data_IF_917207313803
#
_entry.id   IF_917207313803
#
_cell.length_a   1.000
_cell.length_b   1.000
_cell.length_c   1.000
_cell.angle_alpha   90.00
_cell.angle_beta   90.00
_cell.angle_gamma   90.00
#
_symmetry.space_group_name_H-M   'P 1'
#
loop_
_entity.id
_entity.type
_entity.pdbx_description
1 polymer ?
#
# COMPACT_ATOMS: atom_id res chain seq x y z
N UNK A 1 -19.03 -22.25 14.76
CA UNK A 1 -20.64 -22.12 14.12
C UNK A 1 -21.00 -23.74 14.61
N UNK A 2 -22.22 -23.43 14.61
CA UNK A 2 -22.75 -24.97 14.29
C UNK A 2 -22.51 -25.70 13.56
N UNK A 3 -22.46 -26.92 13.24
CA UNK A 3 -22.36 -27.69 11.87
C UNK A 3 -23.29 -28.53 11.55
N UNK A 4 -24.35 -28.51 12.29
CA UNK A 4 -25.88 -28.27 11.34
C UNK A 4 -26.24 -27.36 10.33
N UNK A 5 -26.79 -27.47 9.43
CA UNK A 5 -26.98 -27.12 8.24
C UNK A 5 -28.25 -25.71 8.36
N UNK A 6 -28.89 -26.21 9.47
CA UNK A 6 -30.60 -25.22 9.95
C UNK A 6 -30.14 -24.58 11.20
N UNK A 7 -29.51 -25.43 12.10
CA UNK A 7 -29.25 -24.60 13.15
C UNK A 7 -28.44 -23.13 13.00
N UNK A 8 -27.46 -23.77 11.99
CA UNK A 8 -26.81 -22.25 11.22
C UNK A 8 -26.92 -21.33 10.88
N UNK A 9 -28.18 -21.66 10.05
CA UNK A 9 -28.76 -20.62 9.55
C UNK A 9 -30.05 -19.34 10.53
N UNK A 10 -30.29 -20.76 11.29
CA UNK A 10 -31.55 -19.88 12.00
C UNK A 10 -30.64 -19.06 13.41
N UNK A 11 -29.31 -19.63 13.60
CA UNK A 11 -28.32 -18.43 14.69
C UNK A 11 -27.61 -17.88 13.67
N UNK A 12 -27.70 -17.36 12.11
CA UNK A 12 -27.22 -16.32 11.54
C UNK A 12 -28.25 -15.32 11.44
N UNK A 13 -29.57 -15.94 11.19
CA UNK A 13 -30.48 -15.28 10.81
C UNK A 13 -31.79 -14.11 11.91
N UNK A 14 -31.23 -15.00 13.34
CA UNK A 14 -31.37 -14.49 14.84
C UNK A 14 -30.55 -12.91 14.79
N UNK A 15 -28.91 -13.21 14.85
CA UNK A 15 -27.95 -12.33 14.40
C UNK A 15 -28.38 -11.50 13.41
N UNK A 16 -28.84 -11.31 12.54
CA UNK A 16 -29.45 -10.35 11.29
C UNK A 16 -30.15 -9.66 11.86
N UNK A 17 -31.36 -10.69 12.63
CA UNK A 17 -32.43 -9.50 12.88
C UNK A 17 -32.01 -8.53 14.12
N UNK A 18 -31.74 -9.03 15.02
CA UNK A 18 -31.31 -8.45 15.93
C UNK A 18 -30.47 -7.14 15.62
N UNK A 19 -29.36 -7.35 14.59
CA UNK A 19 -28.37 -6.27 14.20
C UNK A 19 -29.59 -5.27 13.55
N UNK A 20 -30.64 -5.76 12.73
CA UNK A 20 -31.68 -4.74 12.07
C UNK A 20 -32.13 -3.79 13.04
N UNK A 21 -32.49 -4.17 14.23
CA UNK A 21 -33.57 -3.99 14.85
C UNK A 21 -32.78 -2.84 15.77
N UNK A 22 -31.19 -2.78 16.13
CA UNK A 22 -30.55 -2.14 16.92
C UNK A 22 -30.48 -0.44 15.79
N UNK A 23 -29.89 -0.89 14.42
CA UNK A 23 -29.47 0.06 13.94
C UNK A 23 -30.69 0.57 13.36
N UNK A 24 -32.20 0.43 13.10
CA UNK A 24 -33.14 1.15 12.50
C UNK A 24 -32.79 1.20 11.01
N UNK A 25 -34.18 0.98 10.27
CA UNK A 25 -33.89 1.46 8.88
C UNK A 25 -34.64 3.49 8.90
N UNK A 26 -33.24 4.26 8.96
CA UNK A 26 -33.18 5.22 9.07
C UNK A 26 -33.03 4.90 6.88
N UNK A 27 -33.71 5.71 6.76
CA UNK A 27 -34.13 5.45 5.20
C UNK A 27 -33.16 6.41 4.56
N UNK A 28 -32.15 6.50 4.86
CA UNK A 28 -30.60 7.04 3.77
C UNK A 28 -30.08 5.81 3.34
N UNK A 29 -30.07 5.82 1.62
CA UNK A 29 -29.43 4.54 0.77
C UNK A 29 -27.71 4.48 1.58
N UNK A 30 -28.06 3.51 2.25
CA UNK A 30 -26.32 3.06 2.75
C UNK A 30 -25.72 3.36 1.39
N UNK A 31 -24.68 3.50 1.68
CA UNK A 31 -23.21 3.81 0.27
C UNK A 31 -23.31 2.40 0.47
N UNK A 32 -22.42 1.96 -0.96
CA UNK A 32 -22.29 0.39 -0.88
C UNK A 32 -20.63 0.30 0.20
N UNK A 33 -20.95 -0.83 0.84
CA UNK A 33 -19.53 -0.60 1.69
C UNK A 33 -18.41 -1.80 1.02
N UNK A 34 -17.31 -1.09 0.85
CA UNK A 34 -16.23 -1.14 -0.18
C UNK A 34 -15.15 -2.26 1.10
N UNK A 35 -15.46 -1.94 2.51
CA UNK A 35 -14.37 -3.06 2.81
C UNK A 35 -15.35 -3.02 4.52
N UNK A 36 -15.38 -4.01 5.39
CA UNK A 36 -15.90 -4.97 7.21
C UNK A 36 -14.77 -5.02 7.32
N UNK A 37 -14.47 -4.44 8.39
CA UNK A 37 -13.27 -5.03 9.43
C UNK A 37 -14.25 -5.92 10.23
N UNK A 38 -14.27 -7.06 10.82
CA UNK A 38 -15.12 -7.95 11.24
C UNK A 38 -14.41 -9.08 12.27
N UNK A 39 -14.47 -9.43 13.68
CA UNK A 39 -14.13 -10.62 14.82
C UNK A 39 -14.23 -12.02 14.50
N UNK A 40 -13.24 -13.00 14.44
CA UNK A 40 -13.46 -14.14 13.92
C UNK A 40 -13.40 -15.12 15.24
N UNK A 41 -14.28 -14.69 16.61
CA UNK A 41 -14.23 -15.73 17.35
C UNK A 41 -15.80 -16.55 17.21
N UNK A 42 -15.80 -17.50 17.80
CA UNK A 42 -17.02 -18.90 17.56
C UNK A 42 -18.23 -17.86 17.94
N UNK A 43 -19.48 -17.69 16.74
CA UNK A 43 -20.77 -17.23 16.86
C UNK A 43 -21.13 -17.00 18.15
N UNK A 44 -21.07 -17.47 19.25
CA UNK A 44 -22.01 -17.52 20.48
C UNK A 44 -21.25 -16.11 21.03
N UNK A 45 -19.95 -15.68 20.48
CA UNK A 45 -19.07 -14.58 21.30
C UNK A 45 -19.16 -13.47 20.33
N UNK A 46 -18.35 -13.58 18.95
CA UNK A 46 -18.54 -12.49 18.56
C UNK A 46 -19.61 -12.32 16.99
N UNK A 47 -20.43 -13.69 16.94
CA UNK A 47 -21.82 -13.71 16.08
C UNK A 47 -22.48 -12.35 16.17
N UNK A 48 -23.14 -11.79 17.53
CA UNK A 48 -23.55 -11.03 17.40
C UNK A 48 -22.92 -9.55 16.88
N UNK A 49 -21.89 -9.27 16.90
CA UNK A 49 -20.93 -8.24 16.50
C UNK A 49 -21.03 -8.19 15.01
N UNK A 50 -19.93 -9.56 14.55
CA UNK A 50 -20.11 -9.78 13.33
C UNK A 50 -21.00 -9.78 12.35
N UNK A 51 -22.60 -9.77 12.74
CA UNK A 51 -23.64 -9.45 12.15
C UNK A 51 -24.15 -7.73 12.04
N UNK A 52 -23.78 -7.27 12.71
CA UNK A 52 -23.87 -5.57 12.95
C UNK A 52 -23.06 -5.14 11.84
N UNK A 53 -21.93 -5.71 10.87
CA UNK A 53 -20.88 -5.46 9.79
C UNK A 53 -21.74 -5.99 8.79
N UNK A 54 -22.36 -6.98 8.78
CA UNK A 54 -23.17 -8.42 7.38
C UNK A 54 -24.67 -7.58 7.48
N UNK A 55 -24.97 -7.25 8.05
CA UNK A 55 -26.43 -6.90 8.08
C UNK A 55 -26.25 -5.75 6.86
N UNK A 56 -25.31 -4.79 6.83
CA UNK A 56 -25.30 -3.82 5.90
C UNK A 56 -25.36 -4.33 4.75
N UNK A 57 -25.04 -5.24 4.16
CA UNK A 57 -24.67 -6.26 3.12
C UNK A 57 -26.24 -6.40 2.00
N UNK A 58 -27.28 -6.65 2.92
CA UNK A 58 -28.21 -7.18 2.53
C UNK A 58 -28.74 -6.24 1.40
N UNK A 59 -28.76 -4.43 1.23
CA UNK A 59 -29.19 -4.23 0.21
C UNK A 59 -28.43 -3.94 -1.18
N UNK A 60 -26.79 -4.80 -0.88
CA UNK A 60 -26.10 -4.88 -2.24
C UNK A 60 -25.53 -6.07 -2.47
N UNK A 61 -26.46 -7.38 -2.13
CA UNK A 61 -26.57 -8.69 -2.29
C UNK A 61 -26.17 -9.33 -3.81
N UNK A 62 -26.75 -8.39 -4.68
CA UNK A 62 -26.94 -9.02 -6.05
C UNK A 62 -25.80 -8.00 -6.71
N UNK A 63 -25.00 -7.11 -6.01
CA UNK A 63 -23.86 -6.16 -6.84
C UNK A 63 -23.04 -6.81 -6.30
N UNK A 64 -22.63 -7.41 -4.79
CA UNK A 64 -21.61 -7.92 -4.40
C UNK A 64 -21.01 -9.32 -5.37
N UNK A 65 -20.40 -9.69 -5.79
CA UNK A 65 -20.19 -10.84 -6.26
C UNK A 65 -18.57 -11.23 -6.38
N UNK A 66 -17.88 -10.55 -6.41
CA UNK A 66 -16.34 -11.39 -5.51
C UNK A 66 -16.16 -10.77 -3.89
N UNK A 67 -16.05 -11.70 -2.84
CA UNK A 67 -14.80 -11.69 -2.20
C UNK A 67 -13.66 -11.74 -1.77
N UNK A 68 -12.82 -10.20 -1.37
CA UNK A 68 -11.45 -10.55 -0.89
C UNK A 68 -11.30 -10.73 0.78
N UNK A 69 -11.03 -11.91 1.17
CA UNK A 69 -11.40 -11.84 2.74
C UNK A 69 -9.36 -12.05 2.96
N UNK A 70 -9.48 -11.18 3.86
CA UNK A 70 -8.16 -11.77 4.93
C UNK A 70 -8.37 -11.77 5.98
N UNK A 71 -6.99 -13.00 6.75
CA UNK A 71 -7.00 -13.14 8.09
C UNK A 71 -5.94 -13.48 8.43
N UNK A 72 -5.56 -12.93 9.83
CA UNK A 72 -4.09 -13.59 10.64
C UNK A 72 -3.73 -15.50 10.37
N UNK A 73 -2.74 -15.87 10.34
CA UNK A 73 -2.42 -16.90 10.59
C UNK A 73 -2.26 -17.07 12.11
N UNK A 74 -2.71 -18.36 12.77
CA UNK A 74 -2.83 -18.19 13.72
C UNK A 74 -1.54 -19.45 14.14
N UNK A 75 -1.67 -20.55 13.17
CA UNK A 75 -1.25 -22.30 13.44
C UNK A 75 0.28 -22.12 12.96
N UNK A 76 0.60 -21.59 12.00
CA UNK A 76 1.90 -22.12 10.83
C UNK A 76 2.28 -20.56 10.45
N UNK A 77 3.12 -20.15 11.14
CA UNK A 77 4.47 -19.15 10.91
C UNK A 77 4.70 -18.81 9.50
N UNK A 78 4.14 -17.93 8.48
CA UNK A 78 4.75 -17.37 7.20
C UNK A 78 4.96 -16.53 6.96
N UNK A 79 6.09 -16.05 6.27
CA UNK A 79 6.70 -14.28 5.79
C UNK A 79 5.56 -14.62 4.45
N UNK A 80 4.98 -12.89 4.46
CA UNK A 80 3.87 -12.57 3.11
C UNK A 80 1.89 -13.30 3.03
N UNK A 81 1.61 -13.21 2.46
CA UNK A 81 0.59 -13.84 2.06
C UNK A 81 -0.04 -15.40 1.57
N UNK A 82 -0.44 -16.01 1.99
CA UNK A 82 -0.53 -17.47 1.41
C UNK A 82 -2.18 -17.53 1.03
N UNK A 83 -2.16 -18.30 -0.40
CA UNK A 83 -3.19 -18.59 -1.20
C UNK A 83 -3.41 -19.59 -1.02
N UNK A 84 -4.44 -20.53 -1.08
CA UNK A 84 -5.15 -22.26 -1.32
C UNK A 84 -5.15 -22.64 -2.57
N UNK A 85 -4.72 -23.80 -2.97
CA UNK A 85 -4.86 -24.32 -3.78
C UNK A 85 -5.92 -24.96 -4.26
N UNK A 86 -6.85 -25.15 -3.38
CA UNK A 86 -7.89 -25.74 -3.64
C UNK A 86 -9.31 -24.78 -5.10
N UNK A 87 -9.75 -25.46 -5.44
CA UNK A 87 -11.10 -24.84 -6.02
C UNK A 87 -12.35 -24.17 -5.48
N UNK A 88 -12.38 -24.39 -4.67
CA UNK A 88 -14.13 -24.66 -3.57
C UNK A 88 -13.56 -25.04 -2.19
N UNK A 89 -14.24 -23.42 -1.18
CA UNK A 89 -14.07 -24.06 0.14
C UNK A 89 -15.52 -24.47 0.35
N UNK A 90 -15.58 -25.35 0.85
CA UNK A 90 -17.09 -26.22 2.33
C UNK A 90 -17.27 -25.72 3.25
N UNK A 91 -18.19 -25.16 3.59
CA UNK A 91 -19.29 -24.77 4.95
C UNK A 91 -20.29 -25.92 5.38
N UNK A 92 -21.10 -26.16 5.85
CA UNK A 92 -22.40 -26.89 6.28
C UNK A 92 -23.70 -26.41 5.58
N UNK A 93 -22.97 -24.80 5.04
CA UNK A 93 -24.04 -23.96 3.93
C UNK A 93 -24.09 -24.03 2.21
N UNK A 94 -23.10 -24.93 2.41
CA UNK A 94 -22.57 -25.78 0.70
C UNK A 94 -20.74 -25.00 0.19
N UNK A 95 -20.63 -25.02 -1.05
CA UNK A 95 -19.80 -24.78 -1.64
C UNK A 95 -19.42 -23.60 -2.08
N UNK A 96 -18.40 -22.75 -2.27
CA UNK A 96 -17.85 -21.30 -2.96
C UNK A 96 -16.55 -21.46 -3.44
N UNK A 97 -17.34 -21.02 -4.71
CA UNK A 97 -15.85 -21.08 -5.25
C UNK A 97 -14.85 -20.23 -5.19
N UNK A 98 -13.30 -20.37 -5.11
CA UNK A 98 -12.48 -19.69 -5.24
C UNK A 98 -12.54 -18.90 -6.51
N UNK A 99 -11.92 -17.16 -6.45
CA UNK A 99 -11.87 -16.55 -7.85
C UNK A 99 -10.09 -16.95 -8.33
N UNK A 100 -10.56 -17.09 -9.26
CA UNK A 100 -9.49 -17.62 -10.16
C UNK A 100 -8.72 -16.63 -10.66
N UNK A 101 -9.17 -15.59 -10.98
CA UNK A 101 -8.67 -14.24 -11.81
C UNK A 101 -8.21 -13.59 -10.74
N UNK A 102 -8.83 -13.17 -10.12
CA UNK A 102 -7.94 -12.30 -8.75
C UNK A 102 -7.13 -13.32 -8.35
N UNK A 103 -6.90 -14.87 -8.18
CA UNK A 103 -5.71 -15.42 -7.90
C UNK A 103 -4.72 -15.24 -8.50
N UNK A 104 -5.03 -15.14 -9.90
CA UNK A 104 -3.79 -15.39 -11.28
C UNK A 104 -3.66 -13.58 -10.65
N UNK A 105 -3.92 -12.74 -10.41
CA UNK A 105 -3.36 -11.26 -10.39
C UNK A 105 -2.45 -11.27 -9.51
N UNK A 106 -2.74 -11.86 -8.32
CA UNK A 106 -2.19 -11.49 -6.62
C UNK A 106 -0.72 -12.82 -7.21
N UNK A 107 -0.83 -14.01 -7.20
CA UNK A 107 0.03 -14.93 -7.04
C UNK A 107 1.26 -14.35 -8.01
N UNK A 108 1.31 -13.64 -8.60
CA UNK A 108 2.35 -13.12 -10.26
C UNK A 108 3.46 -11.81 -8.40
N UNK A 109 2.80 -11.25 -7.33
CA UNK A 109 3.18 -10.42 -6.61
C UNK A 109 4.20 -11.69 -5.35
N UNK A 110 5.33 -10.77 -5.61
CA UNK A 110 6.42 -11.33 -4.65
C UNK A 110 6.00 -11.90 -2.91
N UNK A 111 5.39 -10.84 -2.60
CA UNK A 111 4.64 -11.75 -1.47
C UNK A 111 3.77 -12.36 -1.05
N UNK A 112 3.29 -13.00 -2.16
CA UNK A 112 2.43 -13.93 -2.43
C UNK A 112 2.40 -15.15 -3.06
N UNK A 113 2.22 -16.41 -2.25
CA UNK A 113 2.41 -17.86 -2.44
C UNK A 113 1.61 -18.52 -2.10
N UNK A 114 1.37 -19.79 -2.83
CA UNK A 114 -0.12 -21.01 -3.04
C UNK A 114 0.93 -21.83 -1.20
N UNK A 115 0.23 -22.12 -0.18
CA UNK A 115 0.28 -22.70 0.63
C UNK A 115 -0.67 -23.06 1.53
N UNK A 116 -1.12 -24.28 1.03
CA UNK A 116 -2.55 -24.91 1.79
C UNK A 116 -2.47 -25.44 3.64
N UNK A 117 -1.56 -25.53 4.21
CA UNK A 117 -0.96 -26.15 5.40
C UNK A 117 -1.15 -24.50 6.29
N UNK A 118 -1.33 -23.27 5.63
CA UNK A 118 -1.84 -22.26 6.40
C UNK A 118 -3.19 -22.54 6.50
N UNK A 119 -4.44 -22.51 5.68
CA UNK A 119 -5.54 -22.69 5.59
C UNK A 119 -6.71 -24.08 5.98
N UNK A 120 -5.66 -25.01 6.47
CA UNK A 120 -6.12 -26.41 6.37
C UNK A 120 -6.81 -26.37 8.18
N UNK A 121 -5.94 -26.07 9.16
CA UNK A 121 -6.42 -25.23 10.37
C UNK A 121 -6.50 -24.07 10.94
N UNK A 122 -7.12 -23.38 10.21
CA UNK A 122 -7.56 -21.90 10.20
C UNK A 122 -8.70 -21.17 10.49
N UNK A 123 -9.16 -20.87 11.32
CA UNK A 123 -10.35 -20.66 11.51
C UNK A 123 -10.83 -19.36 11.35
N UNK A 124 -9.68 -17.95 11.20
CA UNK A 124 -9.51 -16.49 11.01
C UNK A 124 -10.81 -16.09 9.45
N UNK A 125 -10.76 -17.21 8.75
CA UNK A 125 -11.28 -17.19 7.52
C UNK A 125 -12.42 -17.71 7.65
N UNK A 126 -12.78 -18.92 7.97
CA UNK A 126 -13.89 -19.94 7.74
C UNK A 126 -15.20 -19.49 8.65
N UNK A 127 -14.87 -18.72 9.80
CA UNK A 127 -16.03 -18.19 10.23
C UNK A 127 -16.69 -17.46 9.34
N UNK A 128 -16.72 -16.55 8.54
CA UNK A 128 -16.77 -15.66 8.08
C UNK A 128 -18.31 -16.14 6.72
N UNK A 129 -17.64 -17.19 6.59
CA UNK A 129 -18.26 -17.76 5.12
C UNK A 129 -19.85 -17.96 5.34
N UNK A 130 -20.11 -18.03 6.19
CA UNK A 130 -21.60 -18.94 6.38
C UNK A 130 -22.55 -17.57 6.27
N UNK A 131 -21.75 -16.74 6.89
CA UNK A 131 -22.78 -15.03 6.79
C UNK A 131 -22.73 -14.88 5.29
N UNK A 132 -21.78 -14.74 4.61
CA UNK A 132 -21.82 -14.58 3.52
C UNK A 132 -22.71 -15.52 2.58
N UNK A 133 -22.57 -16.95 2.61
CA UNK A 133 -23.31 -17.52 1.92
C UNK A 133 -24.79 -17.02 2.32
N UNK A 134 -25.21 -16.84 3.54
CA UNK A 134 -26.49 -16.07 4.01
C UNK A 134 -27.16 -15.27 2.98
N UNK A 135 -26.40 -13.92 3.07
CA UNK A 135 -26.81 -12.87 2.51
C UNK A 135 -26.27 -12.30 1.19
N UNK A 136 -25.42 -12.58 0.87
CA UNK A 136 -24.99 -12.62 -1.06
C UNK A 136 -25.94 -13.81 -1.79
N UNK A 137 -26.17 -13.54 -2.70
CA UNK A 137 -26.82 -14.55 -3.74
C UNK A 137 -26.09 -15.03 -4.18
N UNK A 138 -24.86 -14.77 -5.04
CA UNK A 138 -24.03 -15.25 -5.77
C UNK A 138 -22.38 -14.97 -5.89
N UNK A 139 -21.54 -15.61 -5.31
CA UNK A 139 -19.99 -14.44 -5.25
C UNK A 139 -18.74 -16.01 -4.94
N UNK A 140 -17.90 -15.61 -5.68
CA UNK A 140 -16.38 -15.81 -5.61
C UNK A 140 -15.49 -15.76 -4.33
N UNK A 141 -14.92 -15.97 -3.63
CA UNK A 141 -13.93 -15.78 -2.68
C UNK A 141 -12.44 -16.19 -3.13
N UNK A 142 -11.58 -14.90 -2.76
CA UNK A 142 -10.17 -15.04 -2.92
C UNK A 142 -10.33 -14.90 -1.69
N UNK A 143 -9.68 -15.77 -0.63
CA UNK A 143 -8.99 -16.61 0.42
C UNK A 143 -7.88 -15.61 1.45
N UNK A 144 -6.72 -14.88 1.85
CA UNK A 144 -5.60 -14.54 2.12
C UNK A 144 -5.30 -14.56 3.66
N UNK A 145 -4.67 -15.95 3.69
CA UNK A 145 -4.44 -15.70 5.31
C UNK A 145 -2.64 -15.43 5.38
N UNK A 146 -2.64 -14.09 6.26
CA UNK A 146 -1.49 -13.35 6.49
C UNK A 146 -0.88 -13.58 7.49
N UNK A 147 -0.14 -13.76 7.26
CA UNK A 147 1.66 -13.71 8.23
C UNK A 147 2.18 -12.53 8.56
N UNK A 148 3.48 -12.77 8.29
CA UNK A 148 4.39 -11.82 8.59
C UNK A 148 4.68 -10.83 7.27
N UNK A 149 4.09 -9.74 7.21
CA UNK A 149 4.09 -9.16 6.52
C UNK A 149 4.02 -7.68 6.37
N UNK A 150 4.57 -6.15 5.86
CA UNK A 150 4.27 -5.04 6.06
C UNK A 150 2.91 -4.52 5.55
N UNK A 151 2.77 -3.72 6.29
CA UNK A 151 1.35 -3.37 5.68
C UNK A 151 1.57 -2.22 4.68
N UNK A 152 2.17 -2.15 4.01
CA UNK A 152 2.97 -1.57 2.79
C UNK A 152 2.25 -2.69 1.32
N UNK A 153 3.05 -4.42 1.75
CA UNK A 153 2.77 -5.78 1.32
C UNK A 153 1.69 -5.89 0.87
N UNK A 154 0.70 -5.69 2.32
CA UNK A 154 -1.08 -6.02 1.96
C UNK A 154 -1.39 -5.26 1.60
N UNK A 155 -1.19 -3.77 1.17
CA UNK A 155 -2.15 -2.58 1.09
C UNK A 155 -1.66 -2.52 -0.85
N UNK A 156 -0.91 -3.10 -1.16
CA UNK A 156 -0.48 -3.91 -2.49
C UNK A 156 -1.42 -4.78 -3.09
N UNK A 157 -1.21 -5.82 -2.17
CA UNK A 157 -1.91 -6.80 -2.62
C UNK A 157 -3.87 -5.94 -2.73
N UNK A 158 -4.45 -5.71 -1.78
CA UNK A 158 -5.17 -4.90 -1.63
C UNK A 158 -5.64 -4.25 -3.00
N UNK A 159 -4.80 -3.19 -3.29
CA UNK A 159 -5.08 -2.26 -4.56
C UNK A 159 -4.81 -3.44 -5.15
N UNK A 160 -4.41 -4.00 -5.86
CA UNK A 160 -4.34 -5.01 -7.00
C UNK A 160 -5.92 -5.80 -7.39
N UNK A 161 -6.36 -6.23 -6.17
CA UNK A 161 -7.74 -6.80 -6.02
C UNK A 161 -8.62 -5.84 -5.50
N UNK A 162 -8.50 -3.95 -6.05
CA UNK A 162 -9.96 -3.73 -5.39
C UNK A 162 -10.83 -3.28 -5.82
N UNK A 163 -11.33 -3.78 -7.42
CA UNK A 163 -12.16 -3.99 -7.78
C UNK A 163 -13.27 -2.84 -8.00
N UNK A 164 -14.11 -2.27 -8.30
CA UNK A 164 -15.24 -1.50 -8.13
C UNK A 164 -16.37 -2.06 -6.99
N UNK A 165 -17.63 -1.88 -7.32
CA UNK A 165 -18.80 -2.05 -6.28
C UNK A 165 -19.30 -3.37 -6.48
N UNK A 166 -18.85 -4.56 -7.39
CA UNK A 166 -19.06 -5.47 -7.51
C UNK A 166 -18.03 -6.76 -6.16
N UNK A 167 -17.06 -5.93 -5.56
CA UNK A 167 -15.79 -6.67 -4.98
C UNK A 167 -15.60 -5.94 -3.69
N UNK A 168 -16.05 -6.71 -2.30
CA UNK A 168 -15.84 -6.86 -1.07
C UNK A 168 -14.64 -6.90 -0.58
N UNK A 169 -14.21 -6.11 0.40
CA UNK A 169 -12.85 -6.45 0.78
C UNK A 169 -13.44 -6.73 2.36
N UNK A 170 -12.79 -8.03 2.82
CA UNK A 170 -13.16 -8.30 4.24
C UNK A 170 -11.98 -8.98 5.09
N UNK A 171 -11.86 -7.64 6.40
CA UNK A 171 -10.30 -7.99 7.00
C UNK A 171 -11.30 -8.34 8.69
N UNK A 172 -10.93 -10.05 8.71
CA UNK A 172 -10.83 -10.57 9.82
C UNK A 172 -10.43 -10.11 11.03
N UNK A 173 -10.47 -9.60 12.30
CA UNK A 173 -9.59 -9.40 13.26
C UNK A 173 -10.27 -9.55 14.54
N UNK A 174 -10.34 -10.23 15.49
CA UNK A 174 -10.41 -9.81 16.76
C UNK A 174 -9.48 -8.46 17.72
N UNK A 175 -9.59 -8.14 18.78
CA UNK A 175 -9.37 -7.12 19.33
C UNK A 175 -8.25 -7.43 20.56
N UNK A 176 -8.19 -7.02 21.32
CA UNK A 176 -7.58 -7.56 22.80
C UNK A 176 -7.75 -8.63 23.27
N UNK A 177 -6.88 -9.28 23.66
CA UNK A 177 -6.80 -10.60 24.18
C UNK A 177 -6.38 -11.16 25.83
N UNK A 178 -7.44 -11.57 26.50
CA UNK A 178 -7.95 -12.06 27.83
C UNK A 178 -7.33 -11.19 29.13
N UNK A 179 -7.70 -10.12 28.41
CA UNK A 179 -7.67 -9.29 29.76
C UNK A 179 -8.84 -8.92 30.59
N UNK A 180 -8.63 -8.41 31.93
CA UNK A 180 -9.73 -8.08 32.74
C UNK A 180 -10.85 -7.21 31.84
N UNK A 181 -12.45 -7.13 32.28
CA UNK A 181 -13.32 -6.69 31.20
C UNK A 181 -13.28 -4.97 31.62
N UNK A 182 -12.57 -4.38 32.16
CA UNK A 182 -12.15 -2.52 32.12
C UNK A 182 -10.77 -2.98 31.48
N UNK A 183 -9.58 -3.13 31.67
CA UNK A 183 -8.77 -3.13 30.99
C UNK A 183 -8.45 -3.82 29.32
N UNK A 184 -9.97 -4.40 28.83
CA UNK A 184 -9.71 -4.67 27.78
C UNK A 184 -10.76 -3.22 27.54
N UNK A 185 -11.46 -2.73 27.49
CA UNK A 185 -12.12 -1.56 27.19
C UNK A 185 -11.71 -0.68 27.08
N UNK A 186 -10.56 -0.31 28.06
CA UNK A 186 -9.85 0.65 27.92
C UNK A 186 -8.91 0.04 26.62
N UNK A 187 -8.64 -0.98 26.14
CA UNK A 187 -7.58 -0.81 25.21
C UNK A 187 -8.24 -1.29 23.73
N UNK A 188 -9.34 -1.81 24.01
CA UNK A 188 -9.87 -1.74 22.55
C UNK A 188 -10.81 0.15 22.61
N UNK A 189 -10.93 0.81 23.07
CA UNK A 189 -11.30 2.01 22.93
C UNK A 189 -9.82 2.94 22.38
N UNK A 190 -8.49 2.67 22.87
CA UNK A 190 -7.37 3.16 21.72
C UNK A 190 -7.49 2.56 20.69
N UNK A 191 -7.53 1.45 20.57
CA UNK A 191 -7.75 0.90 19.12
C UNK A 191 -8.60 1.14 18.38
N UNK A 192 -10.09 1.59 18.36
CA UNK A 192 -11.04 1.82 17.99
C UNK A 192 -10.90 3.75 17.00
N UNK A 193 -10.21 3.99 18.42
CA UNK A 193 -9.40 5.34 18.04
C UNK A 193 -8.31 5.59 16.42
N UNK A 194 -7.71 4.38 16.90
CA UNK A 194 -6.14 3.81 16.25
C UNK A 194 -7.03 3.93 14.52
N UNK A 195 -7.99 3.07 14.52
CA UNK A 195 -8.76 2.75 13.23
C UNK A 195 -9.55 4.01 12.88
N UNK A 196 -10.46 4.38 12.97
CA UNK A 196 -11.16 5.91 12.58
C UNK A 196 -10.59 6.60 12.38
N UNK A 197 -8.47 6.99 13.19
CA UNK A 197 -7.78 7.87 12.93
C UNK A 197 -6.74 7.68 11.49
N UNK A 198 -7.23 6.14 10.84
CA UNK A 198 -6.60 5.91 9.98
C UNK A 198 -4.92 5.71 10.50
N UNK A 199 -4.69 5.73 11.85
CA UNK A 199 -3.52 5.54 12.70
C UNK A 199 -2.66 4.13 12.47
N UNK A 200 -1.92 3.63 11.90
CA UNK A 200 -1.81 2.19 11.78
C UNK A 200 -0.05 2.10 12.80
N UNK A 201 0.34 3.62 13.18
CA UNK A 201 1.47 3.13 13.93
C UNK A 201 1.17 2.66 15.46
N UNK A 202 -0.28 3.12 15.84
CA UNK A 202 -0.44 2.85 17.06
C UNK A 202 -1.23 1.61 17.16
N UNK A 203 -1.62 0.66 16.15
CA UNK A 203 -2.05 -0.85 16.60
C UNK A 203 -1.13 -1.71 16.38
N UNK A 204 -1.25 -2.43 17.80
CA UNK A 204 0.60 -3.30 17.64
C UNK A 204 -0.24 -4.48 18.47
N UNK A 205 0.53 -5.66 18.53
CA UNK A 205 0.40 -7.12 19.16
C UNK A 205 -0.81 -7.61 20.15
N UNK A 206 -1.11 -6.54 21.00
CA UNK A 206 -1.48 -6.74 22.10
C UNK A 206 -3.18 -6.23 21.88
N UNK A 207 -3.05 -5.46 20.81
CA UNK A 207 -4.66 -4.76 20.38
C UNK A 207 -5.45 -5.36 19.36
N UNK A 208 -4.78 -6.06 18.07
CA UNK A 208 -5.57 -6.62 17.55
C UNK A 208 -4.93 -8.08 16.49
N UNK A 209 -5.57 -9.66 16.69
CA UNK A 209 -4.22 -10.34 16.10
C UNK A 209 -4.28 -10.60 14.80
N UNK A 210 -5.26 -9.53 13.94
CA UNK A 210 -5.33 -9.49 12.42
C UNK A 210 -4.57 -8.40 11.93
N UNK A 211 -3.83 -7.42 12.93
CA UNK A 211 -3.33 -6.21 12.73
C UNK A 211 -2.48 -6.28 11.90
N UNK A 212 -2.12 -7.24 11.01
CA UNK A 212 -1.20 -7.06 9.40
C UNK A 212 -2.07 -6.57 8.71
N UNK A 213 -3.21 -7.78 8.40
CA UNK A 213 -3.67 -6.74 7.15
C UNK A 213 -4.92 -5.88 7.45
N UNK A 214 -5.18 -5.84 8.48
CA UNK A 214 -6.06 -4.65 9.62
C UNK A 214 -5.12 -2.80 9.01
N UNK A 215 -3.73 -3.22 9.34
CA UNK A 215 -2.49 -2.13 8.90
C UNK A 215 -2.79 -1.81 7.00
N UNK A 216 -2.98 -2.92 6.49
CA UNK A 216 -2.87 -2.50 5.18
C UNK A 216 -4.04 -2.33 4.67
N UNK A 217 -5.37 -2.13 5.05
CA UNK A 217 -6.85 -1.72 5.15
C UNK A 217 -6.68 -0.62 4.82
N UNK A 218 -6.03 -0.01 6.01
CA UNK A 218 -5.72 1.21 7.07
C UNK A 218 -4.68 2.31 5.73
N UNK A 219 -4.02 1.44 6.01
CA UNK A 219 -3.22 2.36 4.52
C UNK A 219 -4.27 2.88 3.40
N UNK A 220 -4.44 2.11 2.87
CA UNK A 220 -4.83 2.30 1.53
C UNK A 220 -5.83 2.79 1.25
N UNK A 221 -7.20 2.20 2.43
CA UNK A 221 -8.14 3.35 2.91
C UNK A 221 -7.61 4.81 2.67
N UNK A 222 -7.30 5.45 3.46
CA UNK A 222 -6.33 6.50 3.97
C UNK A 222 -5.96 7.23 2.58
N UNK A 223 -5.55 6.88 1.57
CA UNK A 223 -5.00 7.29 -0.09
C UNK A 223 -5.74 7.20 -0.60
N UNK A 224 -7.01 6.65 -0.41
CA UNK A 224 -8.42 6.11 -1.14
C UNK A 224 -9.28 7.46 -0.51
N UNK A 225 -8.93 8.29 0.73
CA UNK A 225 -9.96 8.82 1.11
C UNK A 225 -11.27 8.34 1.74
N UNK A 226 -10.91 7.29 2.09
CA UNK A 226 -12.47 6.64 2.58
C UNK A 226 -12.88 7.02 3.98
N UNK A 227 -13.89 6.79 4.10
CA UNK A 227 -15.15 6.85 5.63
C UNK A 227 -14.85 5.33 6.03
N UNK A 228 -14.56 5.74 7.30
CA UNK A 228 -14.77 4.35 8.22
C UNK A 228 -15.93 5.17 9.52
N UNK A 229 -16.71 3.85 9.36
CA UNK A 229 -18.16 4.29 10.16
C UNK A 229 -17.69 2.84 11.66
N UNK A 230 -17.59 3.25 12.37
CA UNK A 230 -17.46 2.22 13.82
C UNK A 230 -19.22 1.72 13.73
N UNK A 231 -19.64 0.67 13.90
CA UNK A 231 -20.58 0.13 13.85
C UNK A 231 -21.03 -0.65 15.39
N UNK A 232 -20.23 -1.44 16.04
CA UNK A 232 -20.57 -1.95 17.08
C UNK A 232 -19.02 -2.31 17.77
N UNK A 233 -18.84 -2.20 18.77
CA UNK A 233 -17.38 -2.46 19.85
C UNK A 233 -18.22 -3.09 21.27
N UNK A 234 -17.73 -4.43 21.28
CA UNK A 234 -17.93 -5.26 22.73
C UNK A 234 -16.81 -6.00 23.04
N UNK A 235 -17.52 -6.89 24.56
CA UNK A 235 -16.29 -8.12 24.75
C UNK A 235 -17.11 -9.01 24.92
N UNK A 236 -16.07 -10.44 24.45
CA UNK A 236 -16.66 -11.43 25.66
C UNK A 236 -17.74 -11.68 26.62
N UNK A 237 -17.46 -10.63 27.50
CA UNK A 237 -18.26 -10.51 28.59
C UNK A 237 -19.63 -9.72 28.28
N UNK A 238 -19.83 -9.10 26.85
CA UNK A 238 -21.28 -8.59 27.23
C UNK A 238 -22.09 -9.58 26.27
N UNK A 239 -21.73 -10.69 25.75
CA UNK A 239 -22.31 -11.38 24.55
C UNK A 239 -22.36 -12.77 25.34
N UNK A 240 -21.80 -13.88 25.81
CA UNK A 240 -21.60 -15.26 26.80
C UNK A 240 -20.45 -15.83 27.50
N UNK A 241 -19.45 -14.57 27.11
CA UNK A 241 -18.57 -14.94 28.38
C UNK A 241 -18.59 -14.38 29.99
N UNK A 242 -17.40 -15.35 30.57
CA UNK A 242 -17.24 -14.44 32.09
C UNK A 242 -16.72 -12.90 31.65
N UNK A 243 -16.62 -11.92 33.04
CA UNK A 243 -15.51 -10.52 32.81
C UNK A 243 -14.25 -10.79 33.26
N UNK A 244 -14.03 -12.27 33.89
CA UNK A 244 -12.40 -11.89 34.57
C UNK A 244 -11.86 -12.34 33.42
N UNK A 245 -12.10 -12.58 32.54
CA UNK A 245 -10.92 -12.53 31.29
C UNK A 245 -11.53 -12.29 29.88
N UNK A 246 -11.85 -11.70 29.25
CA UNK A 246 -12.26 -11.65 27.74
C UNK A 246 -11.47 -11.00 26.88
N UNK A 247 -12.25 -11.26 25.42
CA UNK A 247 -11.64 -11.30 24.21
C UNK A 247 -12.77 -9.99 23.71
N UNK A 248 -12.27 -8.83 23.32
CA UNK A 248 -13.07 -7.68 22.51
C UNK A 248 -12.93 -8.07 20.93
N UNK A 249 -14.33 -7.06 20.40
CA UNK A 249 -14.55 -7.50 19.46
C UNK A 249 -15.08 -6.30 19.15
N UNK A 250 -14.82 -5.81 17.26
CA UNK A 250 -15.33 -4.69 16.76
C UNK A 250 -15.61 -4.77 15.16
N UNK A 251 -16.65 -4.52 15.22
CA UNK A 251 -17.02 -4.10 13.68
C UNK A 251 -17.35 -2.97 12.83
N UNK A 252 -16.55 -2.87 11.64
CA UNK A 252 -16.40 -1.90 11.27
C UNK A 252 -16.45 -1.65 9.59
N UNK A 253 -17.29 -0.61 8.98
CA UNK A 253 -17.18 -0.16 7.65
C UNK A 253 -16.34 0.51 7.25
N UNK A 254 -16.44 0.62 5.84
CA UNK A 254 -15.36 1.32 5.12
C UNK A 254 -16.26 1.60 3.84
N UNK A 255 -16.54 2.88 3.57
CA UNK A 255 -17.36 3.30 2.55
C UNK A 255 -17.03 4.54 1.59
N UNK A 256 -17.29 4.88 1.16
CA UNK A 256 -16.67 5.85 -0.22
C UNK A 256 -15.33 6.38 -0.74
N UNK A 257 -14.85 7.11 -0.67
CA UNK A 257 -13.21 6.89 -1.21
C UNK A 257 -13.53 6.84 -3.08
N UNK A 258 -12.25 7.72 -3.75
CA UNK A 258 -12.24 7.85 -4.87
C UNK A 258 -11.24 7.07 -5.84
N UNK A 259 -11.55 6.81 -6.94
CA UNK A 259 -9.87 5.92 -7.54
C UNK A 259 -9.00 7.09 -7.04
N UNK A 260 -7.68 6.71 -7.00
CA UNK A 260 -6.68 7.00 -6.44
C UNK A 260 -6.06 7.31 -7.98
N UNK A 261 -5.52 8.44 -8.21
CA UNK A 261 -4.70 9.12 -9.28
C UNK A 261 -3.42 7.74 -9.58
N UNK A 262 -3.12 7.81 -11.13
CA UNK A 262 -1.81 6.85 -10.94
C UNK A 262 -0.98 7.51 -10.44
N UNK A 263 -1.12 9.02 -10.26
CA UNK A 263 0.53 9.80 -9.08
C UNK A 263 0.33 8.74 -7.90
N UNK A 264 -0.60 8.91 -7.46
CA UNK A 264 -1.11 8.40 -5.46
C UNK A 264 -0.35 7.17 -5.44
N UNK A 265 -1.08 6.39 -6.52
CA UNK A 265 -0.75 4.80 -6.45
C UNK A 265 0.82 4.93 -6.61
N UNK A 266 1.39 5.37 -7.40
CA UNK A 266 3.18 5.57 -7.50
C UNK A 266 3.32 5.15 -6.48
N UNK A 267 3.15 6.87 -5.37
CA UNK A 267 4.20 7.47 -4.43
C UNK A 267 3.40 6.28 -3.30
N UNK A 268 2.50 5.76 -2.89
CA UNK A 268 2.26 4.76 -2.29
C UNK A 268 3.43 3.68 -2.66
N UNK A 269 3.37 2.84 -3.50
CA UNK A 269 4.12 1.66 -3.95
C UNK A 269 5.48 2.22 -3.35
N UNK A 270 6.00 3.30 -4.06
CA UNK A 270 6.87 3.86 -3.89
C UNK A 270 7.83 4.14 -2.53
N UNK A 271 6.96 4.57 -1.95
CA UNK A 271 6.97 4.90 -0.50
C UNK A 271 7.63 3.89 0.46
N UNK A 272 6.42 2.62 -0.08
CA UNK A 272 7.18 1.25 0.90
C UNK A 272 8.30 0.84 0.16
N UNK A 273 8.41 0.68 -0.97
CA UNK A 273 9.96 0.05 -1.11
C UNK A 273 10.69 1.10 -0.70
N UNK A 274 10.98 2.33 -0.75
CA UNK A 274 11.86 3.06 0.26
C UNK A 274 12.05 2.38 1.18
N UNK A 275 11.20 2.60 2.46
CA UNK A 275 10.98 2.44 3.65
C UNK A 275 11.53 0.95 4.21
N UNK A 276 11.01 -0.16 3.17
CA UNK A 276 11.96 -1.29 3.33
C UNK A 276 13.27 -1.57 2.47
N UNK A 277 13.65 -0.81 1.59
CA UNK A 277 14.57 -1.37 0.56
C UNK A 277 15.62 -0.31 0.08
N UNK A 278 15.34 1.07 1.15
CA UNK A 278 15.58 2.29 0.98
C UNK A 278 17.53 2.20 1.42
N UNK A 279 17.71 2.16 2.29
CA UNK A 279 19.18 1.55 3.10
C UNK A 279 19.96 0.60 2.41
N UNK A 280 19.27 -0.66 1.43
CA UNK A 280 19.90 -1.64 0.67
C UNK A 280 20.14 -0.14 -0.40
N UNK A 281 19.34 0.22 -1.21
CA UNK A 281 19.46 0.98 -2.43
C UNK A 281 20.89 2.01 -2.20
N UNK A 282 20.86 2.40 -0.86
CA UNK A 282 21.60 3.78 -0.98
C UNK A 282 23.08 2.40 -0.76
N UNK A 283 22.77 1.38 -0.30
CA UNK A 283 24.29 0.68 -0.07
C UNK A 283 24.58 0.13 -1.37
N UNK A 284 23.62 -0.08 -2.10
CA UNK A 284 24.03 -0.24 -3.79
C UNK A 284 24.96 1.22 -4.43
N UNK A 285 24.55 1.73 -4.18
CA UNK A 285 24.70 3.17 -4.63
C UNK A 285 25.83 3.59 -4.46
N UNK A 286 26.58 3.80 -3.36
CA UNK A 286 27.73 4.07 -2.39
C UNK A 286 29.15 2.65 -2.78
N UNK A 287 28.35 1.20 -3.58
CA UNK A 287 28.96 0.38 -3.66
C UNK A 287 29.67 0.49 -4.85
N UNK A 288 28.77 1.29 -5.68
CA UNK A 288 28.61 1.32 -7.46
C UNK A 288 29.71 2.56 -7.50
N UNK A 289 29.52 3.08 -6.77
CA UNK A 289 30.69 4.39 -7.03
C UNK A 289 31.77 4.30 -6.65
N UNK A 290 32.35 3.54 -5.35
CA UNK A 290 33.12 2.82 -4.75
C UNK A 290 34.46 1.74 -5.51
N UNK A 291 33.42 1.17 -6.46
CA UNK A 291 33.87 0.51 -7.51
C UNK A 291 34.76 1.16 -8.43
N UNK A 292 33.39 1.97 -8.76
CA UNK A 292 34.29 3.22 -9.88
C UNK A 292 35.30 3.87 -9.84
N UNK A 293 35.77 4.36 -8.51
CA UNK A 293 36.97 4.63 -8.23
C UNK A 293 37.84 3.54 -7.93
N UNK A 294 37.72 2.12 -8.11
CA UNK A 294 39.08 1.18 -8.35
C UNK A 294 38.88 0.44 -9.72
N UNK A 295 38.16 0.36 -10.41
CA UNK A 295 38.03 -0.22 -11.50
C UNK A 295 37.44 0.31 -12.64
N UNK A 296 37.14 1.62 -12.35
CA UNK A 296 35.98 2.62 -13.49
C UNK A 296 34.79 1.90 -14.20
N UNK A 297 34.32 1.28 -13.73
CA UNK A 297 32.83 0.55 -14.01
C UNK A 297 32.04 0.32 -12.88
N UNK A 298 30.83 0.42 -13.14
CA UNK A 298 29.37 -0.05 -12.08
C UNK A 298 29.77 -1.29 -11.48
N UNK A 299 29.10 -1.51 -10.60
CA UNK A 299 29.12 -2.74 -9.62
C UNK A 299 28.53 -3.32 -10.54
N UNK A 300 28.98 -5.00 -10.69
CA UNK A 300 28.22 -6.23 -11.58
C UNK A 300 27.28 -6.28 -10.43
N UNK A 301 25.55 -6.38 -10.75
CA UNK A 301 24.78 -7.40 -9.94
C UNK A 301 24.35 -8.43 -10.40
N UNK A 302 24.05 -9.11 -9.20
CA UNK A 302 23.32 -10.64 -9.35
C UNK A 302 22.11 -10.14 -8.98
N UNK A 303 21.06 -10.03 -10.05
CA UNK A 303 20.24 -9.42 -10.14
C UNK A 303 19.04 -10.52 -9.32
N UNK A 304 18.93 -11.86 -9.28
CA UNK A 304 18.50 -13.14 -8.86
C UNK A 304 18.55 -12.97 -6.85
N UNK A 305 19.17 -11.98 -6.54
CA UNK A 305 19.66 -12.19 -4.99
C UNK A 305 18.90 -10.36 -4.68
N UNK A 306 18.11 -9.96 -5.55
CA UNK A 306 17.63 -9.28 -5.06
C UNK A 306 16.26 -9.13 -5.03
N UNK A 307 15.04 -8.75 -4.01
CA UNK A 307 13.65 -8.51 -4.30
C UNK A 307 12.90 -8.39 -5.66
N UNK A 308 11.99 -8.56 -5.69
CA UNK A 308 10.96 -8.95 -6.84
C UNK A 308 11.16 -6.79 -7.49
N UNK A 309 10.29 -6.14 -5.88
CA UNK A 309 10.26 -5.11 -6.18
C UNK A 309 11.35 -4.38 -6.83
N UNK A 310 12.59 -4.35 -6.94
CA UNK A 310 13.87 -4.18 -7.27
C UNK A 310 14.33 -4.63 -8.68
N UNK A 311 13.55 -5.41 -9.05
CA UNK A 311 13.83 -6.01 -10.67
C UNK A 311 12.80 -6.14 -11.28
N UNK A 312 12.29 -5.15 -11.08
CA UNK A 312 10.81 -4.58 -11.70
C UNK A 312 11.57 -3.39 -12.75
N UNK A 313 11.07 -2.95 -13.97
CA UNK A 313 11.81 -1.40 -14.51
C UNK A 313 11.52 0.01 -13.63
N UNK A 314 12.70 0.13 -13.22
CA UNK A 314 12.48 1.66 -12.77
C UNK A 314 13.02 2.63 -13.55
N UNK A 315 12.78 3.97 -13.16
CA UNK A 315 13.78 5.29 -14.01
C UNK A 315 13.84 6.06 -12.16
N UNK A 316 15.26 6.39 -11.85
CA UNK A 316 15.90 6.87 -10.80
C UNK A 316 16.72 8.06 -11.09
N UNK A 317 16.86 8.97 -10.56
CA UNK A 317 17.69 9.99 -10.05
C UNK A 317 18.73 9.86 -9.09
N UNK A 318 20.33 9.67 -9.23
CA UNK A 318 21.19 9.84 -8.41
C UNK A 318 22.05 10.94 -8.35
N UNK A 319 21.55 11.81 -7.01
CA UNK A 319 22.19 13.01 -6.53
C UNK A 319 23.68 13.22 -5.72
N UNK A 320 24.57 13.62 -5.89
CA UNK A 320 26.05 13.28 -5.15
C UNK A 320 26.06 14.70 -4.46
N UNK A 321 25.59 15.42 -3.30
CA UNK A 321 26.10 16.52 -2.54
C UNK A 321 27.33 16.65 -1.61
N UNK A 322 27.96 18.08 -1.39
CA UNK A 322 29.05 17.82 -0.73
C UNK A 322 28.85 19.29 0.44
N UNK A 323 29.11 19.54 1.86
CA UNK A 323 29.34 20.37 2.79
C UNK A 323 27.54 20.95 2.88
N UNK A 324 26.61 19.93 3.24
CA UNK A 324 25.72 20.60 3.27
C UNK A 324 24.79 21.28 2.35
N UNK A 325 24.54 20.43 1.05
CA UNK A 325 24.11 20.73 -0.08
C UNK A 325 24.45 21.37 -1.16
N UNK A 326 25.89 21.57 -1.37
CA UNK A 326 26.79 21.53 -2.55
C UNK A 326 26.50 20.27 -3.91
N UNK A 327 25.87 21.06 -4.69
CA UNK A 327 25.32 19.82 -5.66
C UNK A 327 27.12 19.25 -6.33
N UNK A 328 27.11 18.15 -6.30
CA UNK A 328 28.57 17.42 -6.84
C UNK A 328 28.22 16.51 -8.02
N UNK A 329 27.55 16.06 -8.25
CA UNK A 329 27.03 15.22 -9.10
C UNK A 329 25.75 14.83 -9.49
N UNK A 330 24.76 14.58 -10.36
CA UNK A 330 23.18 14.33 -10.48
C UNK A 330 23.09 13.62 -12.15
N UNK A 331 22.87 12.29 -12.02
CA UNK A 331 22.01 11.70 -13.00
C UNK A 331 21.25 10.98 -12.83
N UNK A 332 20.68 10.68 -13.90
CA UNK A 332 19.43 9.82 -13.86
C UNK A 332 18.68 9.25 -14.94
N UNK A 333 17.48 8.53 -15.13
CA UNK A 333 16.80 7.71 -16.61
C UNK A 333 15.37 8.73 -16.18
N UNK A 334 15.33 9.11 -17.67
CA UNK A 334 13.78 9.53 -17.53
C UNK A 334 12.89 8.27 -17.25
N UNK A 335 13.01 7.34 -18.09
CA UNK A 335 11.99 6.30 -18.22
C UNK A 335 12.53 5.56 -17.62
N UNK A 336 12.10 4.10 -17.31
CA UNK A 336 11.94 2.50 -16.85
C UNK A 336 12.81 2.25 -17.90
N UNK A 337 13.56 1.54 -18.10
CA UNK A 337 14.78 0.39 -19.02
C UNK A 337 15.37 -0.32 -18.71
N UNK A 338 15.64 -0.56 -17.04
CA UNK A 338 16.19 -1.58 -16.67
C UNK A 338 15.72 -1.68 -15.33
N UNK A 339 15.95 -3.19 -14.68
CA UNK A 339 15.80 -3.52 -13.37
C UNK A 339 16.47 -1.83 -12.45
N UNK A 340 15.12 -1.44 -11.13
CA UNK A 340 15.57 -0.71 -10.75
C UNK A 340 16.84 -0.65 -10.06
N UNK A 341 17.11 -1.74 -9.45
CA UNK A 341 18.32 -2.17 -8.70
C UNK A 341 19.83 -1.46 -9.91
N UNK A 342 19.29 -1.90 -10.76
CA UNK A 342 20.39 -1.78 -11.98
C UNK A 342 20.41 -0.26 -11.96
N UNK A 343 19.43 0.38 -12.66
CA UNK A 343 19.31 1.93 -12.90
C UNK A 343 19.75 2.84 -12.03
N UNK A 344 19.49 2.29 -11.09
CA UNK A 344 20.41 3.11 -9.48
C UNK A 344 21.81 3.03 -9.47
N UNK A 345 22.60 1.92 -9.67
CA UNK A 345 23.81 1.66 -9.75
C UNK A 345 24.41 1.78 -10.42
N UNK A 346 23.99 2.10 -11.95
CA UNK A 346 24.55 2.65 -13.25
C UNK A 346 24.65 4.03 -13.03
N UNK A 347 23.18 5.09 -12.42
CA UNK A 347 23.44 6.15 -12.25
C UNK A 347 23.93 6.95 -11.22
N UNK A 348 23.87 6.07 -10.23
CA UNK A 348 25.37 6.11 -8.95
C UNK A 348 26.99 6.27 -9.66
N UNK A 349 27.06 5.51 -10.24
CA UNK A 349 28.08 5.60 -10.73
C UNK A 349 28.19 6.79 -12.08
N UNK A 350 27.39 6.79 -12.62
CA UNK A 350 27.30 7.98 -14.18
C UNK A 350 27.18 9.50 -13.00
N UNK A 351 26.60 9.86 -11.78
CA UNK A 351 26.90 10.79 -11.24
C UNK A 351 28.17 11.31 -10.80
N UNK A 352 29.06 10.05 -10.28
CA UNK A 352 30.54 10.57 -9.88
C UNK A 352 31.47 10.72 -10.96
N UNK A 353 31.14 9.78 -11.85
CA UNK A 353 31.98 9.91 -12.80
C UNK A 353 31.79 10.80 -14.32
N UNK A 354 30.44 10.82 -14.94
CA UNK A 354 30.45 11.35 -15.90
C UNK A 354 29.24 12.27 -16.13
N UNK A 355 28.95 12.81 -15.40
CA UNK A 355 28.50 13.92 -14.96
C UNK A 355 29.12 14.91 -16.01
N UNK A 356 29.07 15.85 -17.07
CA UNK A 356 29.71 16.67 -17.45
C UNK A 356 29.74 18.54 -17.08
N UNK A 357 29.09 18.41 -16.17
CA UNK A 357 29.78 19.58 -15.39
C UNK A 357 30.32 19.46 -13.61
N UNK A 358 31.03 18.53 -13.74
CA UNK A 358 32.26 18.18 -12.39
C UNK A 358 33.57 17.15 -13.03
N UNK A 359 34.33 17.47 -12.42
CA UNK A 359 35.54 16.08 -13.01
C UNK A 359 34.87 14.98 -11.92
N UNK A 360 35.55 14.17 -12.48
CA UNK A 360 35.42 12.31 -11.78
C UNK A 360 36.09 12.77 -10.51
N UNK A 361 34.98 11.80 -9.53
CA UNK A 361 35.25 11.89 -7.95
C UNK A 361 36.78 11.46 -8.04
N UNK A 362 37.00 11.53 -6.77
CA UNK A 362 38.21 11.16 -6.29
C UNK A 362 37.56 10.57 -4.86
N UNK A 363 38.69 9.53 -4.04
CA UNK A 363 38.32 9.07 -2.62
C UNK A 363 38.50 9.93 -1.83
N UNK A 364 39.22 11.03 -1.89
CA UNK A 364 39.19 12.11 -0.68
C UNK A 364 37.79 12.59 -0.33
N UNK A 365 37.23 12.71 -1.34
CA UNK A 365 35.87 12.93 -1.78
C UNK A 365 34.65 12.45 -0.55
N UNK A 366 34.67 10.99 -0.73
CA UNK A 366 33.98 10.44 0.02
C UNK A 366 33.48 10.67 1.12
N UNK A 367 34.24 11.04 1.92
CA UNK A 367 33.82 11.29 3.36
C UNK A 367 33.29 12.63 3.34
N UNK A 368 32.78 13.59 2.75
CA UNK A 368 32.17 14.71 2.36
C UNK A 368 30.76 14.34 1.90
N UNK A 369 30.75 13.09 1.71
CA UNK A 369 29.37 13.08 0.52
C UNK A 369 28.48 12.75 1.05
N UNK A 370 27.25 13.32 0.85
CA UNK A 370 25.81 12.91 0.63
C UNK A 370 25.08 12.22 -0.32
N UNK A 371 24.39 11.08 -0.61
CA UNK A 371 23.86 10.43 -1.16
C UNK A 371 22.31 10.49 -1.53
N UNK A 372 21.49 11.08 -2.71
CA UNK A 372 20.20 11.26 -2.53
C UNK A 372 19.95 10.28 -3.62
N UNK A 373 19.06 9.77 -4.09
CA UNK A 373 18.11 8.55 -5.06
C UNK A 373 16.68 9.13 -4.59
N UNK A 374 16.40 9.62 -5.87
CA UNK A 374 14.81 10.09 -6.33
C UNK A 374 14.22 8.94 -7.34
N UNK A 375 13.00 8.34 -7.11
CA UNK A 375 12.42 7.07 -8.28
C UNK A 375 11.61 8.35 -8.99
N UNK A 376 11.53 7.93 -10.03
CA UNK A 376 10.39 8.57 -11.02
C UNK A 376 9.34 7.94 -11.32
N UNK A 377 8.06 8.42 -11.20
CA UNK A 377 6.90 7.73 -11.32
C UNK A 377 6.83 7.82 -13.22
N UNK A 378 6.19 6.62 -14.14
CA UNK A 378 6.03 6.93 -15.50
C UNK A 378 5.50 8.48 -15.63
N UNK A 379 5.39 9.11 -16.64
CA UNK A 379 4.92 10.42 -17.31
C UNK A 379 3.59 10.47 -17.37
N UNK A 380 2.63 10.88 -16.86
CA UNK A 380 1.37 11.01 -16.80
C UNK A 380 0.94 12.41 -17.99
N UNK A 381 0.47 12.13 -19.06
CA UNK A 381 0.11 13.18 -20.21
C UNK A 381 -0.95 13.94 -19.08
N UNK A 382 -1.28 15.05 -19.47
CA UNK A 382 -1.78 16.48 -18.71
C UNK A 382 -2.36 16.59 -20.09
N UNK A 383 -3.85 16.35 -20.04
CA UNK A 383 -4.82 17.36 -20.85
C UNK A 383 -5.22 18.50 -20.66
N UNK A 384 -4.60 19.51 -21.70
CA UNK A 384 -4.49 21.27 -21.52
C UNK A 384 -5.02 21.74 -22.69
N UNK A 385 -5.55 22.94 -22.25
CA UNK A 385 -6.12 23.50 -23.51
C UNK A 385 -5.71 24.63 -24.02
N UNK A 386 -4.94 25.63 -22.77
CA UNK A 386 -4.08 26.74 -22.62
C UNK A 386 -3.05 26.87 -21.97
N UNK A 387 -2.26 27.76 -21.48
CA UNK A 387 -1.34 27.89 -20.49
C UNK A 387 -1.78 28.11 -19.28
N UNK A 388 -2.90 29.41 -19.10
CA UNK A 388 -3.75 29.12 -17.94
C UNK A 388 -3.98 27.39 -17.45
N UNK A 389 -4.93 26.68 -18.20
CA UNK A 389 -5.43 25.74 -18.21
C UNK A 389 -3.99 24.70 -17.36
N UNK A 390 -2.82 24.46 -17.90
CA UNK A 390 -1.74 24.14 -17.55
C UNK A 390 -1.35 24.74 -16.37
N UNK A 391 -0.83 25.90 -16.09
CA UNK A 391 -0.82 26.69 -14.58
C UNK A 391 -1.47 26.21 -13.46
N UNK A 392 -2.61 26.20 -13.77
CA UNK A 392 -4.19 25.36 -12.84
C UNK A 392 -3.93 24.29 -12.33
N UNK A 393 -3.27 23.49 -12.82
CA UNK A 393 -3.12 21.88 -12.76
C UNK A 393 -1.72 21.49 -12.02
N UNK A 394 -1.14 22.48 -12.25
CA UNK A 394 0.04 22.23 -11.59
C UNK A 394 0.15 22.12 -9.85
N UNK A 395 0.78 21.20 -9.84
CA UNK A 395 1.11 21.23 -8.07
C UNK A 395 2.32 21.29 -7.66
N UNK A 396 2.82 22.73 -7.11
CA UNK A 396 3.81 23.14 -6.40
C UNK A 396 4.65 21.68 -5.73
N UNK A 397 6.03 21.60 -5.56
CA UNK A 397 6.61 20.83 -4.60
C UNK A 397 6.18 19.36 -4.70
N UNK A 398 5.63 18.84 -5.91
CA UNK A 398 5.21 17.20 -6.12
C UNK A 398 4.77 17.24 -7.47
N UNK A 399 4.87 17.70 -8.55
CA UNK A 399 4.88 18.02 -10.16
C UNK A 399 6.41 18.35 -10.61
N UNK A 400 7.14 17.23 -10.98
CA UNK A 400 7.99 17.40 -12.09
C UNK A 400 7.17 17.38 -13.27
N UNK A 401 7.65 18.54 -14.37
CA UNK A 401 6.74 18.47 -15.81
C UNK A 401 8.11 18.13 -16.73
N UNK A 402 7.20 17.63 -17.75
CA UNK A 402 7.88 17.47 -19.48
C UNK A 402 6.97 18.45 -19.86
N UNK A 403 7.64 19.66 -21.06
CA UNK A 403 7.28 19.54 -22.19
C UNK A 403 7.73 19.21 -23.28
N UNK A 404 7.08 19.36 -24.33
CA UNK A 404 7.56 19.16 -25.84
C UNK A 404 6.72 19.94 -27.21
N UNK A 405 7.46 20.45 -27.62
CA UNK A 405 6.59 21.16 -29.23
C UNK A 405 7.95 21.16 -29.90
N UNK A 406 7.63 20.94 -31.28
CA UNK A 406 8.51 21.07 -32.60
C UNK A 406 9.75 20.28 -32.10
N UNK A 407 9.43 19.07 -32.03
CA UNK A 407 10.76 18.35 -31.61
C UNK A 407 11.93 18.92 -30.18
N UNK A 408 11.27 19.90 -29.91
CA UNK A 408 11.76 20.73 -28.73
C UNK A 408 11.59 20.25 -27.57
N UNK A 409 12.23 19.41 -26.53
CA UNK A 409 11.48 18.68 -24.89
C UNK A 409 12.78 19.49 -23.91
N UNK A 410 12.11 19.63 -23.14
CA UNK A 410 12.98 19.44 -21.31
C UNK A 410 11.95 18.94 -20.23
N UNK A 411 12.18 18.87 -19.51
CA UNK A 411 11.95 18.67 -17.75
C UNK A 411 12.27 19.50 -16.47
N UNK A 412 11.53 19.48 -16.05
CA UNK A 412 12.27 19.79 -14.28
C UNK A 412 11.82 19.08 -13.50
N UNK A 413 12.39 18.75 -12.05
CA UNK A 413 11.77 18.02 -11.39
C UNK A 413 11.38 18.35 -10.24
N UNK A 414 10.99 18.02 -9.68
CA UNK A 414 9.74 18.34 -8.39
C UNK A 414 11.13 19.35 -7.22
N UNK A 415 12.31 18.71 -6.98
CA UNK A 415 12.65 20.00 -6.55
C UNK A 415 13.29 21.33 -7.10
N UNK A 416 12.96 21.49 -8.32
CA UNK A 416 13.09 22.74 -8.83
C UNK A 416 12.26 23.64 -8.14
N UNK A 417 10.91 23.28 -7.55
CA UNK A 417 10.15 24.10 -7.13
C UNK A 417 11.03 24.87 -5.99
N UNK A 418 11.95 24.66 -5.15
CA UNK A 418 12.65 25.13 -4.37
C UNK A 418 12.63 26.39 -4.59
N UNK A 419 13.18 26.24 -5.90
CA UNK A 419 14.06 27.77 -6.53
C UNK A 419 13.30 28.51 -6.91
N UNK A 420 12.02 27.77 -7.68
CA UNK A 420 10.96 28.64 -8.67
C UNK A 420 9.65 28.22 -8.10
N UNK A 421 9.19 29.00 -7.05
CA UNK A 421 7.65 28.17 -6.07
C UNK A 421 6.61 28.73 -6.90
N UNK A 422 6.85 30.17 -7.93
CA UNK A 422 5.84 30.72 -8.68
C UNK A 422 5.58 29.63 -10.11
N UNK A 423 4.35 29.40 -10.27
CA UNK A 423 3.99 28.22 -11.55
C UNK A 423 4.39 28.70 -12.57
N UNK A 424 4.42 30.13 -13.24
CA UNK A 424 4.60 31.03 -14.30
C UNK A 424 5.69 30.96 -14.46
N UNK A 425 6.91 31.42 -13.53
CA UNK A 425 8.07 31.35 -13.43
C UNK A 425 8.89 29.88 -13.68
N UNK A 426 8.34 28.71 -13.03
CA UNK A 426 9.14 27.53 -13.27
C UNK A 426 8.30 27.49 -14.79
N UNK A 427 7.25 27.34 -15.66
CA UNK A 427 6.77 26.67 -16.74
C UNK A 427 7.77 28.10 -17.42
N UNK A 428 8.15 29.27 -17.71
CA UNK A 428 8.45 29.86 -18.23
C UNK A 428 10.31 29.31 -18.36
N UNK A 429 10.64 29.31 -17.03
CA UNK A 429 12.38 28.59 -16.96
C UNK A 429 12.10 27.61 -17.82
N UNK A 430 11.77 26.44 -17.84
CA UNK A 430 11.25 25.10 -18.37
C UNK A 430 11.23 25.41 -19.86
N UNK A 431 10.75 26.54 -20.54
CA UNK A 431 10.54 26.09 -22.07
C UNK A 431 11.54 27.22 -22.54
N UNK A 432 12.58 28.38 -21.66
CA UNK A 432 13.74 28.39 -22.12
C UNK A 432 14.81 27.83 -22.07
N UNK A 433 14.81 26.45 -21.03
CA UNK A 433 15.31 25.19 -21.23
C UNK A 433 15.11 24.43 -22.04
N UNK A 434 14.11 24.31 -23.00
CA UNK A 434 13.77 23.58 -24.13
C UNK A 434 14.36 24.42 -24.86
N UNK A 435 14.58 25.52 -25.06
CA UNK A 435 15.14 26.55 -26.17
C UNK A 435 13.84 27.09 -26.86
N UNK A 436 12.58 27.15 -25.85
CA UNK A 436 11.62 27.84 -26.65
C UNK A 436 11.42 29.24 -26.09
N UNK A 437 10.76 30.43 -26.38
CA UNK A 437 10.79 31.59 -25.93
C UNK A 437 9.74 31.53 -25.04
N UNK A 438 9.96 32.48 -23.79
CA UNK A 438 9.39 32.32 -22.27
C UNK A 438 7.90 32.31 -22.27
N UNK A 439 7.61 32.97 -23.59
CA UNK A 439 5.99 33.28 -23.71
C UNK A 439 5.53 32.40 -24.97
N UNK A 440 5.86 31.66 -25.53
CA UNK A 440 5.85 30.56 -26.56
C UNK A 440 4.58 29.56 -25.81
N UNK A 441 3.78 29.37 -26.80
CA UNK A 441 2.54 28.67 -26.97
C UNK A 441 2.48 28.06 -27.74
N UNK A 442 1.60 26.82 -28.32
CA UNK A 442 1.56 26.74 -29.90
C UNK A 442 0.10 25.58 -29.30
N UNK A 443 -0.49 25.00 -30.46
CA UNK A 443 -1.87 23.66 -30.35
C UNK A 443 -1.02 22.44 -30.64
N UNK A 444 0.29 22.51 -30.87
CA UNK A 444 1.31 21.16 -30.66
C UNK A 444 1.71 21.08 -29.34
N UNK A 445 1.53 21.77 -28.35
CA UNK A 445 2.01 21.59 -27.11
C UNK A 445 1.85 20.37 -26.48
N UNK A 446 2.51 19.78 -25.94
CA UNK A 446 2.48 18.83 -24.92
C UNK A 446 3.25 19.08 -23.95
N UNK A 447 2.23 18.70 -22.51
CA UNK A 447 2.80 18.39 -20.64
C UNK A 447 2.53 17.19 -20.63
N UNK A 448 3.40 16.67 -20.00
CA UNK A 448 2.82 15.47 -19.57
C UNK A 448 4.05 16.11 -17.59
N UNK A 449 3.11 15.50 -16.47
CA UNK A 449 3.66 15.70 -15.04
C UNK A 449 4.23 14.05 -14.79
N UNK A 450 5.40 13.94 -14.03
CA UNK A 450 5.79 13.08 -13.00
C UNK A 450 5.84 13.87 -11.57
N UNK A 451 5.81 12.27 -10.71
CA UNK A 451 6.67 12.57 -9.29
C UNK A 451 7.51 11.76 -8.95
N UNK A 452 8.32 11.86 -7.73
CA UNK A 452 9.15 11.96 -7.31
C UNK A 452 9.09 11.29 -6.02
N UNK A 453 9.51 9.93 -5.54
CA UNK A 453 9.63 9.91 -3.98
C UNK A 453 11.44 9.49 -3.70
N UNK A 454 11.48 10.10 -2.55
CA UNK A 454 13.29 10.15 -2.35
C UNK A 454 13.45 9.42 -1.04
N UNK A 455 14.85 9.17 -1.42
CA UNK A 455 15.41 8.71 0.08
C UNK A 455 16.68 9.23 0.12
N UNK A 456 17.39 9.51 1.51
CA UNK A 456 18.59 10.31 1.68
C UNK A 456 19.68 9.77 2.59
N UNK A 457 20.69 9.74 2.37
CA UNK A 457 21.88 9.27 3.08
C UNK A 457 21.88 9.55 4.49
N UNK A 458 21.59 10.46 4.55
CA UNK A 458 21.01 11.10 6.42
C UNK A 458 20.41 10.39 7.01
N UNK A 459 18.80 9.96 6.38
CA UNK A 459 18.21 9.16 6.78
C UNK A 459 18.86 7.54 7.28
N UNK A 460 19.59 6.98 7.20
CA UNK A 460 20.40 6.19 7.89
C UNK A 460 20.73 6.39 9.02
N UNK A 461 20.55 5.02 10.10
CA UNK A 461 20.93 5.59 11.45
C UNK A 461 22.55 5.52 11.68
N UNK A 462 23.51 5.25 11.03
CA UNK A 462 24.40 5.85 10.75
C UNK A 462 25.35 5.84 9.26
N UNK A 463 24.59 7.03 8.40
CA UNK A 463 25.34 7.50 7.73
C UNK A 463 26.59 7.56 7.23
N UNK A 464 27.94 7.80 8.03
CA UNK A 464 29.11 7.56 7.90
C UNK A 464 29.56 6.30 7.40
N UNK A 465 29.12 4.95 7.66
CA UNK A 465 29.17 3.58 7.62
C UNK A 465 28.70 3.26 5.78
N UNK A 466 28.19 4.19 5.22
CA UNK A 466 27.44 4.30 4.36
C UNK A 466 28.68 4.25 3.10
N UNK A 467 30.44 5.05 3.34
CA UNK A 467 31.29 5.21 2.57
C UNK A 467 32.48 3.80 3.47
N UNK A 468 31.97 3.30 4.67
CA UNK A 468 33.10 2.35 5.03
C UNK A 468 33.07 1.05 3.90
N UNK A 469 34.58 0.55 4.25
CA UNK A 469 34.62 -0.82 3.01
C UNK A 469 34.08 -1.74 4.27
N UNK A 470 32.68 -2.38 3.92
CA UNK A 470 32.38 -3.82 5.11
C UNK A 470 33.61 -4.55 4.63
N UNK A 471 34.48 -4.55 5.62
CA UNK A 471 35.21 -5.79 5.62
C UNK A 471 34.33 -7.10 5.86
N UNK A 472 33.73 -7.77 4.25
CA UNK A 472 33.49 -9.35 4.06
C UNK A 472 33.34 -9.47 3.04
#
# INVERSE_FOLDING_TARGET
YPDDPSVLRKTIEEFLTKAQSVQGNNGTPLEAPKALIVPHAGYVYSGPVAASAYYRLLAHRHTITRVVLLGPCHRVPIGGLALSSATYFETPLGRIKLDEDLRETVEKMPQVFTFDPTHQDEHSLEVHLPFLQSILADFTLLPLVVGQASPGEVADVLDAVWGGPETLIIISTDLSHYLDYTACQSLDNRTVQSIENFDTAHIDNNQACGRVPLKGLLEIAKIRHMDITTLDVRNSGDTAGSKDRVVGYGAWLLSGGHQISDSDAFAFRTKAILNRHGATLLQLAAASIKRGLSHHEPVKLDLESFPSSLKEPGASFVTLEKNGGNLRGCIGSLQAHAPLAKDIADNAYKAAFQDPRFHPLNAEELADLSLHISILSPAFPMEIQNEADLLEQLRPNIDGLIIQDGGRRALFLPSVWEKLPDKKQFLTHLKMKAGLPGNHWSDDFKASRFITESIHSESLDAPEKLWQDNVK
#
